data_IF_219848524278
#
_entry.id   IF_219848524278
#
_cell.length_a   1.000
_cell.length_b   1.000
_cell.length_c   1.000
_cell.angle_alpha   90.00
_cell.angle_beta   90.00
_cell.angle_gamma   90.00
#
_symmetry.space_group_name_H-M   'P 1'
#
loop_
_entity.id
_entity.type
_entity.pdbx_description
1 polymer ?
#
# COMPACT_ATOMS: atom_id res chain seq x y z
N UNK A 1 24.05 12.78 -27.27
CA UNK A 1 25.92 12.93 -26.75
C UNK A 1 26.12 13.66 -27.66
N UNK A 2 26.89 14.84 -27.53
CA UNK A 2 27.72 15.63 -28.17
C UNK A 2 29.06 16.01 -28.04
N UNK A 3 30.31 15.47 -27.78
CA UNK A 3 31.23 15.83 -27.19
C UNK A 3 32.04 15.38 -26.15
N UNK A 4 30.96 14.51 -25.44
CA UNK A 4 31.52 13.64 -24.31
C UNK A 4 29.88 14.57 -22.93
N UNK A 5 29.44 15.53 -24.02
CA UNK A 5 28.46 15.85 -23.21
C UNK A 5 26.70 15.72 -23.00
N UNK A 6 26.09 15.15 -21.83
CA UNK A 6 24.63 14.75 -22.08
C UNK A 6 24.13 16.23 -21.93
N UNK A 7 23.00 16.57 -22.74
CA UNK A 7 22.07 17.70 -22.53
C UNK A 7 20.78 16.54 -21.74
N UNK A 8 20.51 17.64 -20.94
CA UNK A 8 19.26 17.18 -19.90
C UNK A 8 18.34 18.07 -19.89
N UNK A 9 17.20 17.84 -20.04
CA UNK A 9 15.99 18.49 -19.14
C UNK A 9 16.06 19.04 -18.40
N UNK A 10 15.09 20.13 -17.56
CA UNK A 10 15.38 20.56 -15.65
C UNK A 10 14.71 19.81 -15.43
N UNK A 11 13.56 18.58 -15.83
CA UNK A 11 12.93 17.14 -15.00
C UNK A 11 14.51 16.41 -15.04
N UNK A 12 15.05 16.12 -15.64
CA UNK A 12 15.75 15.44 -15.81
C UNK A 12 16.96 15.47 -14.31
N UNK A 13 17.34 17.04 -15.11
CA UNK A 13 18.08 17.58 -14.12
C UNK A 13 17.97 17.33 -12.34
N UNK A 14 16.74 17.31 -11.78
CA UNK A 14 16.05 17.56 -10.92
C UNK A 14 16.11 15.80 -10.40
N UNK A 15 15.93 14.98 -11.18
CA UNK A 15 16.02 13.77 -11.01
C UNK A 15 17.60 13.47 -10.71
N UNK A 16 18.13 13.88 -11.07
CA UNK A 16 19.92 13.48 -10.73
C UNK A 16 20.12 13.34 -9.94
N UNK A 17 19.88 15.38 -9.66
CA UNK A 17 20.51 15.80 -8.08
C UNK A 17 19.30 14.87 -7.18
N UNK A 18 18.32 14.85 -7.03
CA UNK A 18 17.51 13.84 -5.82
C UNK A 18 18.16 12.85 -5.73
N UNK A 19 18.88 11.96 -6.90
CA UNK A 19 19.18 10.77 -6.87
C UNK A 19 20.81 10.63 -6.01
N UNK A 20 21.44 11.94 -6.34
CA UNK A 20 23.03 12.45 -5.92
C UNK A 20 22.47 12.44 -4.16
N UNK A 21 21.60 13.46 -3.82
CA UNK A 21 21.58 13.93 -2.84
C UNK A 21 21.10 12.85 -1.65
N UNK A 22 20.30 11.67 -2.33
CA UNK A 22 20.04 10.70 -1.59
C UNK A 22 20.75 9.60 -1.11
N UNK A 23 21.78 9.42 -2.16
CA UNK A 23 23.23 8.84 -2.07
C UNK A 23 24.08 9.21 -1.22
N UNK A 24 24.01 10.97 -0.93
CA UNK A 24 24.73 11.66 -0.28
C UNK A 24 24.59 11.15 1.16
N UNK A 25 23.14 11.34 1.68
CA UNK A 25 22.41 11.20 2.69
C UNK A 25 22.56 9.60 3.26
N UNK A 26 22.56 8.60 2.37
CA UNK A 26 22.50 7.62 2.95
C UNK A 26 23.93 7.02 3.05
N UNK A 27 24.97 7.20 2.11
CA UNK A 27 26.41 7.54 2.85
C UNK A 27 26.85 8.15 4.55
N UNK A 28 26.12 9.02 4.01
CA UNK A 28 26.30 9.70 5.52
C UNK A 28 25.87 9.11 6.73
N UNK A 29 24.79 8.41 6.59
CA UNK A 29 24.26 7.45 7.82
C UNK A 29 25.01 6.40 7.66
N UNK A 30 25.69 5.80 6.49
CA UNK A 30 25.27 4.14 6.41
C UNK A 30 27.25 4.28 7.49
N UNK A 31 28.05 5.54 7.19
CA UNK A 31 29.39 5.43 7.89
C UNK A 31 29.04 5.94 9.02
N UNK A 32 28.09 5.69 10.08
CA UNK A 32 27.78 5.77 11.35
C UNK A 32 27.84 4.65 11.54
N UNK A 33 28.64 3.97 12.39
CA UNK A 33 28.87 2.55 13.00
C UNK A 33 28.17 2.68 14.18
N UNK A 34 26.74 2.34 14.41
CA UNK A 34 25.75 2.51 15.60
C UNK A 34 25.85 0.82 15.88
N UNK A 35 26.83 0.00 17.13
CA UNK A 35 27.19 -0.78 17.32
C UNK A 35 25.98 -1.18 18.14
N UNK A 36 24.51 -0.55 18.55
CA UNK A 36 23.62 -1.03 19.23
C UNK A 36 22.17 -1.31 18.25
N UNK A 37 21.73 -2.16 18.08
CA UNK A 37 20.69 -2.73 17.70
C UNK A 37 19.51 -1.98 18.25
N UNK A 38 19.59 -1.93 19.30
CA UNK A 38 18.48 -1.10 20.02
C UNK A 38 18.59 0.26 20.12
N UNK A 39 17.65 0.94 19.90
CA UNK A 39 17.37 2.56 20.30
C UNK A 39 17.53 2.78 21.98
N UNK A 40 18.22 3.41 22.20
CA UNK A 40 18.10 4.32 23.79
C UNK A 40 17.66 4.75 24.23
N UNK A 41 16.55 4.24 25.57
CA UNK A 41 15.16 4.86 25.88
C UNK A 41 15.00 5.86 25.97
N UNK A 42 15.93 7.03 25.70
CA UNK A 42 16.26 8.56 25.94
C UNK A 42 15.66 8.52 24.56
N UNK A 43 15.93 8.41 23.36
CA UNK A 43 15.47 8.57 22.00
C UNK A 43 14.52 7.95 21.63
N UNK A 44 14.07 7.13 21.82
CA UNK A 44 12.95 6.16 22.21
C UNK A 44 11.63 6.61 22.41
N UNK A 45 11.65 7.51 22.96
CA UNK A 45 10.83 8.14 23.86
C UNK A 45 10.20 9.50 22.91
N UNK A 46 11.26 9.93 22.44
CA UNK A 46 11.19 11.37 21.12
C UNK A 46 10.42 10.69 20.09
N UNK A 47 10.91 9.88 19.74
CA UNK A 47 10.76 8.72 18.17
C UNK A 47 9.45 8.31 19.06
N UNK A 48 8.96 7.81 19.29
CA UNK A 48 7.71 7.60 19.82
C UNK A 48 6.62 8.69 19.79
N UNK A 49 7.02 10.39 20.55
CA UNK A 49 6.37 11.28 20.24
C UNK A 49 6.66 12.07 19.45
N UNK A 50 7.75 12.29 18.33
CA UNK A 50 7.56 12.62 17.40
C UNK A 50 6.69 11.55 15.97
N UNK A 51 6.63 10.19 16.14
CA UNK A 51 5.78 9.49 15.48
C UNK A 51 3.93 9.37 15.33
N UNK A 52 3.95 9.86 17.05
CA UNK A 52 2.36 10.25 17.41
C UNK A 52 2.45 11.55 16.92
N UNK A 53 3.05 12.34 16.99
CA UNK A 53 2.26 14.00 16.70
C UNK A 53 2.89 14.12 14.83
N UNK A 54 3.68 13.48 14.47
CA UNK A 54 3.34 13.10 12.42
C UNK A 54 2.31 12.39 12.27
N UNK A 55 1.99 11.51 13.30
CA UNK A 55 0.56 10.78 12.75
C UNK A 55 -1.20 11.70 13.02
N UNK A 56 -0.88 12.63 14.00
CA UNK A 56 -2.05 13.62 14.35
C UNK A 56 -2.01 14.40 13.22
N UNK A 57 -0.81 15.08 12.64
CA UNK A 57 -0.68 15.68 11.40
C UNK A 57 -0.17 15.27 10.13
N UNK A 58 -0.49 13.93 10.13
CA UNK A 58 -0.37 13.16 9.20
C UNK A 58 -1.63 12.90 8.28
N UNK A 59 -1.71 13.61 7.58
CA UNK A 59 -3.42 13.99 7.32
C UNK A 59 -3.62 12.09 6.75
N UNK A 60 -4.62 11.83 7.03
CA UNK A 60 -5.22 10.24 6.91
C UNK A 60 -5.13 10.55 5.43
N UNK A 61 -4.26 9.19 4.72
CA UNK A 61 -4.29 9.34 3.26
C UNK A 61 -5.88 9.82 2.95
N UNK A 62 -6.19 11.14 2.32
CA UNK A 62 -7.04 11.92 1.85
C UNK A 62 -7.37 11.15 0.77
N UNK A 63 -8.17 10.63 0.71
CA UNK A 63 -8.71 9.59 -0.78
C UNK A 63 -10.14 10.60 -1.27
N UNK A 64 -9.19 11.51 -1.81
CA UNK A 64 -10.70 12.29 -2.73
C UNK A 64 -10.86 11.41 -4.14
N UNK A 65 -12.20 10.84 -3.25
CA UNK A 65 -13.30 10.40 -4.92
C UNK A 65 -14.20 11.30 -4.90
N UNK A 66 -14.44 11.46 -5.98
CA UNK A 66 -15.42 12.38 -6.59
C UNK A 66 -15.64 13.79 -5.79
N UNK A 67 -14.42 14.53 -5.67
CA UNK A 67 -14.77 15.76 -4.42
C UNK A 67 -14.85 15.31 -3.00
N UNK A 68 -14.84 14.15 -2.52
CA UNK A 68 -15.39 13.86 -1.07
C UNK A 68 -14.11 13.49 -0.64
N UNK A 69 -13.80 13.74 0.57
CA UNK A 69 -13.12 13.58 1.33
C UNK A 69 -13.47 12.32 2.34
N UNK A 70 -12.86 11.23 2.27
CA UNK A 70 -12.88 10.02 2.89
C UNK A 70 -12.05 9.52 3.60
N UNK A 71 -12.36 9.41 4.70
CA UNK A 71 -11.53 9.08 6.05
C UNK A 71 -11.62 7.89 6.62
N UNK A 72 -10.81 6.95 6.09
CA UNK A 72 -10.61 5.61 6.93
C UNK A 72 -8.98 5.10 7.35
N UNK A 73 -9.20 5.03 8.50
CA UNK A 73 -8.34 4.32 8.95
C UNK A 73 -8.30 2.92 9.18
N UNK A 74 -7.72 2.36 8.91
CA UNK A 74 -7.33 0.65 9.08
C UNK A 74 -6.28 0.30 9.49
N UNK A 75 -6.18 -0.52 10.73
CA UNK A 75 -4.76 -0.23 11.53
C UNK A 75 -4.24 -1.70 10.07
N UNK A 76 -2.46 -1.49 10.66
CA UNK A 76 -1.86 -2.17 9.95
C UNK A 76 -2.54 -3.80 9.61
N UNK A 77 -2.55 -4.31 8.98
CA UNK A 77 -2.99 -6.00 8.51
C UNK A 77 -4.20 -6.21 8.78
N UNK A 78 -5.33 -5.38 8.82
CA UNK A 78 -6.88 -4.96 8.65
C UNK A 78 -6.77 -4.96 7.12
N UNK A 79 -7.31 -6.27 6.40
CA UNK A 79 -7.48 -5.82 5.19
C UNK A 79 -9.04 -6.33 5.01
N UNK A 80 -9.94 -5.44 4.62
CA UNK A 80 -11.23 -5.30 4.37
C UNK A 80 -11.40 -5.89 2.69
N UNK A 81 -11.46 -7.57 2.43
CA UNK A 81 -11.68 -8.27 0.95
C UNK A 81 -12.87 -7.80 0.44
N UNK A 82 -14.11 -7.23 1.30
CA UNK A 82 -15.43 -6.62 0.31
C UNK A 82 -15.21 -5.59 0.11
N UNK A 83 -14.39 -4.57 0.71
CA UNK A 83 -13.76 -3.35 -0.13
C UNK A 83 -12.50 -3.11 -1.37
N UNK A 84 -12.22 -4.56 -2.13
CA UNK A 84 -11.95 -4.54 -3.22
C UNK A 84 -12.17 -4.28 -4.29
N UNK A 85 -11.66 -2.82 -5.33
CA UNK A 85 -11.99 -2.93 -6.69
C UNK A 85 -12.22 -3.68 -7.38
N UNK A 86 -13.22 -3.81 -8.76
CA UNK A 86 -13.50 -4.93 -9.27
C UNK A 86 -12.58 -5.35 -10.00
N UNK A 87 -11.40 -4.91 -10.41
CA UNK A 87 -9.98 -5.30 -10.98
C UNK A 87 -8.90 -6.40 -10.07
N UNK A 88 -9.11 -5.96 -8.99
CA UNK A 88 -8.53 -6.40 -7.85
C UNK A 88 -9.32 -7.51 -7.32
N UNK A 89 -10.70 -7.49 -6.86
CA UNK A 89 -11.39 -8.86 -6.68
C UNK A 89 -11.30 -9.64 -7.98
N UNK A 90 -11.21 -9.23 -8.59
CA UNK A 90 -11.03 -10.25 -9.97
C UNK A 90 -9.77 -11.43 -9.77
N UNK A 91 -8.64 -10.71 -9.33
CA UNK A 91 -6.93 -11.02 -9.26
C UNK A 91 -7.40 -11.70 -8.11
N UNK A 92 -7.89 -11.55 -7.20
CA UNK A 92 -7.70 -12.40 -6.08
C UNK A 92 -8.36 -13.43 -5.83
N UNK A 93 -9.76 -13.21 -6.21
CA UNK A 93 -10.52 -14.26 -6.53
C UNK A 93 -10.00 -15.70 -7.40
N UNK A 94 -9.73 -15.18 -8.49
CA UNK A 94 -8.76 -16.36 -9.33
C UNK A 94 -7.59 -16.83 -8.77
N UNK A 95 -6.57 -16.06 -7.73
CA UNK A 95 -5.71 -16.91 -6.98
C UNK A 95 -6.40 -17.61 -6.45
N UNK A 96 -7.03 -17.39 -5.24
CA UNK A 96 -8.27 -17.99 -4.21
C UNK A 96 -8.71 -19.59 -5.05
N UNK A 97 -8.74 -19.56 -6.35
CA UNK A 97 -9.15 -20.89 -7.40
C UNK A 97 -7.90 -21.71 -7.76
N UNK A 98 -6.69 -21.29 -7.34
CA UNK A 98 -5.35 -21.65 -7.58
C UNK A 98 -5.35 -21.50 -9.49
N UNK A 99 -5.82 -20.66 -9.73
CA UNK A 99 -5.72 -20.30 -11.21
C UNK A 99 -4.03 -19.40 -11.27
N UNK A 100 -3.25 -19.86 -12.50
CA UNK A 100 -1.95 -19.37 -12.13
C UNK A 100 -2.34 -17.70 -13.43
N UNK A 101 -1.38 -17.26 -12.14
CA UNK A 101 -1.88 -15.82 -12.47
C UNK A 101 -0.24 -15.33 -13.06
N UNK A 102 -0.60 -14.14 -14.41
CA UNK A 102 0.33 -13.62 -15.47
C UNK A 102 1.00 -13.23 -14.31
N UNK A 103 2.65 -12.41 -14.66
CA UNK A 103 3.60 -11.46 -14.15
C UNK A 103 3.21 -10.60 -13.80
N UNK A 104 2.26 -9.94 -14.87
CA UNK A 104 1.26 -8.48 -14.33
C UNK A 104 0.37 -9.20 -13.20
N UNK A 105 -0.45 -9.51 -13.35
CA UNK A 105 -1.44 -10.01 -12.31
C UNK A 105 -0.86 -10.11 -11.07
N UNK A 106 0.05 -10.60 -10.66
CA UNK A 106 1.35 -11.09 -9.53
C UNK A 106 1.66 -10.21 -8.85
N UNK A 107 2.05 -8.70 -9.98
CA UNK A 107 2.35 -7.79 -9.55
C UNK A 107 1.43 -6.80 -8.91
N UNK A 108 0.65 -6.80 -9.56
CA UNK A 108 -0.80 -5.52 -9.32
C UNK A 108 -1.36 -6.05 -8.21
N UNK A 109 -1.69 -7.53 -7.71
CA UNK A 109 -2.14 -7.95 -6.70
C UNK A 109 -1.14 -7.64 -5.24
N UNK A 110 0.27 -8.20 -5.31
CA UNK A 110 0.96 -7.87 -4.11
C UNK A 110 1.01 -6.27 -4.08
N UNK A 111 1.81 -5.67 -5.19
CA UNK A 111 1.96 -4.32 -4.59
C UNK A 111 0.01 -3.23 -4.15
N UNK A 112 -1.00 -3.86 -4.71
CA UNK A 112 -1.84 -3.33 -4.11
C UNK A 112 -2.23 -3.67 -2.39
N UNK A 113 -2.38 -4.93 -2.41
CA UNK A 113 -2.28 -5.42 -0.62
C UNK A 113 -1.16 -4.63 -0.02
N UNK A 114 0.25 -4.43 -0.13
CA UNK A 114 1.06 -3.65 0.61
C UNK A 114 0.65 -2.37 0.79
N UNK A 115 0.43 -1.60 -0.35
CA UNK A 115 -0.23 -0.54 -0.06
C UNK A 115 -1.42 0.00 0.39
N UNK A 116 -2.57 -0.85 0.78
CA UNK A 116 -3.91 -0.82 1.80
C UNK A 116 -3.28 -1.18 2.63
N UNK A 117 -2.38 -1.98 3.22
CA UNK A 117 -2.05 -2.18 4.64
C UNK A 117 -1.67 -3.69 5.29
N UNK A 118 -1.46 -4.57 3.93
CA UNK A 118 -1.14 -5.51 4.51
C UNK A 118 -0.44 -6.15 5.28
N UNK A 119 0.22 -6.90 5.65
CA UNK A 119 1.48 -7.34 6.12
C UNK A 119 2.33 -8.21 4.94
N UNK A 120 3.41 -8.56 5.40
CA UNK A 120 4.40 -9.35 4.39
C UNK A 120 3.39 -11.38 4.01
N UNK A 121 3.71 -11.65 5.26
CA UNK A 121 3.18 -12.73 5.70
C UNK A 121 1.22 -12.80 5.05
N UNK A 122 0.71 -11.69 5.29
CA UNK A 122 -0.63 -12.07 4.76
C UNK A 122 -0.46 -12.20 3.28
N UNK A 123 0.58 -11.46 2.34
CA UNK A 123 0.37 -11.53 0.87
C UNK A 123 0.96 -12.74 0.48
N UNK A 124 2.40 -13.24 1.39
CA UNK A 124 2.95 -14.66 1.39
C UNK A 124 1.88 -15.94 1.24
N UNK A 125 0.87 -15.62 2.06
CA UNK A 125 -0.12 -16.80 2.68
C UNK A 125 -1.57 -16.31 1.31
N UNK A 126 -1.58 -15.54 0.75
CA UNK A 126 -2.37 -14.87 -0.24
C UNK A 126 -1.63 -15.94 -1.69
N UNK A 127 -0.53 -16.32 -1.48
CA UNK A 127 -0.05 -16.87 -2.89
C UNK A 127 0.06 -18.36 -2.46
N UNK A 128 0.40 -18.99 -1.56
CA UNK A 128 -0.06 -20.20 -0.91
C UNK A 128 -0.72 -20.91 -2.24
N UNK A 129 -2.29 -20.14 -2.37
CA UNK A 129 -3.16 -20.57 -3.84
C UNK A 129 -2.48 -21.07 -5.25
N UNK A 130 -1.53 -20.25 -5.36
CA UNK A 130 -0.74 -20.31 -6.47
C UNK A 130 0.39 -21.73 -6.99
N UNK A 131 -0.54 -22.19 -7.88
CA UNK A 131 0.55 -23.74 -8.50
C UNK A 131 1.66 -23.98 -8.22
N UNK A 132 2.46 -22.82 -8.36
CA UNK A 132 3.76 -22.86 -8.24
C UNK A 132 4.79 -22.25 -7.14
N UNK A 133 3.96 -22.01 -6.18
CA UNK A 133 4.11 -21.65 -4.91
C UNK A 133 5.25 -22.25 -4.39
N UNK A 134 6.63 -20.75 -3.97
CA UNK A 134 7.36 -21.26 -3.32
C UNK A 134 8.18 -19.96 -2.42
N UNK A 135 7.87 -21.15 -0.99
CA UNK A 135 8.01 -19.88 0.03
C UNK A 135 8.92 -19.01 0.04
N UNK A 136 10.11 -19.28 -0.27
CA UNK A 136 11.25 -18.77 -0.15
C UNK A 136 11.45 -17.77 -1.06
N UNK A 137 10.95 -18.07 -2.39
CA UNK A 137 10.69 -16.95 -3.66
C UNK A 137 9.83 -16.32 -3.19
N UNK A 138 8.56 -16.55 -3.20
CA UNK A 138 8.00 -15.55 -2.74
C UNK A 138 8.02 -14.61 -1.67
N UNK A 139 8.05 -14.57 -0.54
CA UNK A 139 9.42 -13.97 0.35
C UNK A 139 9.80 -13.12 -0.19
N UNK A 140 10.75 -13.70 -0.68
CA UNK A 140 11.96 -12.34 -1.14
C UNK A 140 11.46 -11.39 -2.57
N UNK A 141 10.61 -11.87 -3.10
CA UNK A 141 9.76 -11.23 -3.95
C UNK A 141 8.91 -10.02 -3.13
N UNK A 142 7.84 -10.31 -2.19
CA UNK A 142 6.90 -9.50 -1.77
C UNK A 142 8.01 -8.48 -0.79
N UNK A 143 8.90 -8.85 -0.23
CA UNK A 143 9.81 -8.40 0.49
C UNK A 143 10.53 -7.19 -0.29
N UNK A 144 11.02 -7.98 -1.28
CA UNK A 144 11.58 -6.47 -2.22
C UNK A 144 10.43 -4.90 -3.13
N UNK A 145 9.17 -6.15 -3.08
CA UNK A 145 7.86 -4.85 -3.47
C UNK A 145 7.76 -3.74 -2.50
N UNK A 146 8.29 -4.50 -0.79
CA UNK A 146 7.60 -3.55 0.46
C UNK A 146 8.65 -2.91 0.40
N UNK A 147 10.21 -3.11 -0.37
CA UNK A 147 10.81 -2.03 0.06
C UNK A 147 12.03 -2.48 1.29
N UNK A 148 12.12 -3.63 1.55
CA UNK A 148 12.59 -4.35 2.34
C UNK A 148 13.95 -4.71 1.81
N UNK A 149 14.02 -5.17 0.51
CA UNK A 149 15.26 -5.21 -0.10
C UNK A 149 15.96 -4.38 -1.34
N UNK A 150 16.76 -4.55 -1.46
CA UNK A 150 17.38 -3.28 -2.74
C UNK A 150 17.67 -2.43 -2.37
N UNK A 151 17.19 -1.33 -3.45
CA UNK A 151 16.63 0.05 -3.51
C UNK A 151 16.43 0.75 -1.78
N UNK A 152 15.83 -0.42 -1.27
CA UNK A 152 14.68 0.02 -0.29
C UNK A 152 13.16 0.66 -0.70
N UNK A 153 13.41 0.93 -2.27
CA UNK A 153 12.17 1.56 -2.48
C UNK A 153 10.88 0.69 -2.39
N UNK A 154 9.58 1.21 -1.70
CA UNK A 154 8.28 0.48 -1.80
C UNK A 154 7.74 0.78 -3.09
N UNK A 155 7.28 -0.33 -4.02
CA UNK A 155 7.04 -0.15 -4.99
C UNK A 155 5.24 -0.06 -5.04
N UNK A 156 4.71 0.97 -5.95
CA UNK A 156 3.59 1.70 -5.76
C UNK A 156 2.37 0.61 -7.23
N UNK A 157 1.15 0.34 -6.51
CA UNK A 157 0.15 -0.42 -7.18
C UNK A 157 0.14 0.74 -8.71
N UNK A 158 -0.49 -0.26 -9.27
CA UNK A 158 -0.59 0.18 -11.05
C UNK A 158 -1.87 1.38 -10.73
N UNK A 159 -1.68 2.21 -12.01
CA UNK A 159 -2.93 3.27 -12.08
C UNK A 159 -3.52 2.52 -12.95
N UNK A 160 -5.00 2.94 -12.71
CA UNK A 160 -6.29 2.60 -13.77
C UNK A 160 -6.00 2.19 -14.97
N UNK A 161 -5.09 3.38 -15.57
CA UNK A 161 -5.01 3.22 -17.14
C UNK A 161 -4.00 2.48 -17.33
N UNK A 162 -3.13 1.83 -16.53
CA UNK A 162 -2.06 1.57 -16.64
C UNK A 162 -2.69 -0.12 -16.95
N UNK A 163 -3.61 -0.70 -15.78
CA UNK A 163 -4.48 -1.52 -15.61
C UNK A 163 -5.38 -2.03 -16.85
N UNK A 164 -6.11 -0.95 -17.23
CA UNK A 164 -6.70 -1.00 -18.55
C UNK A 164 -5.89 -1.49 -19.88
N UNK A 165 -4.41 -0.73 -19.93
CA UNK A 165 -3.52 -1.09 -21.22
C UNK A 165 -3.08 -2.08 -20.52
N UNK A 166 -3.19 -2.83 -20.08
CA UNK A 166 -2.51 -4.76 -19.66
C UNK A 166 -3.60 -5.41 -19.49
N UNK A 167 -4.61 -4.71 -19.99
CA UNK A 167 -6.28 -5.73 -20.00
C UNK A 167 -7.13 -6.26 -18.90
N UNK A 168 -6.43 -5.69 -17.34
CA UNK A 168 -6.32 -6.57 -16.11
C UNK A 168 -7.25 -5.17 -15.15
N UNK A 169 -8.44 -4.19 -16.05
CA UNK A 169 -9.16 -3.61 -15.94
C UNK A 169 -10.43 -4.55 -16.22
N UNK A 170 -11.04 -4.46 -15.03
CA UNK A 170 -12.63 -5.00 -15.13
C UNK A 170 -14.07 -3.77 -15.05
N UNK A 171 -13.39 -2.66 -14.93
CA UNK A 171 -14.71 -1.51 -14.84
C UNK A 171 -14.22 -0.16 -14.60
N UNK A 172 -14.97 0.84 -15.38
CA UNK A 172 -15.01 2.45 -14.66
C UNK A 172 -15.33 2.51 -13.33
N UNK A 173 -14.28 2.53 -12.35
CA UNK A 173 -14.60 3.01 -10.86
C UNK A 173 -14.78 4.95 -10.94
N UNK A 174 -14.46 5.17 -11.67
CA UNK A 174 -14.34 6.85 -11.44
C UNK A 174 -13.11 7.49 -10.75
N UNK A 175 -11.83 6.79 -10.71
CA UNK A 175 -10.73 7.16 -9.69
C UNK A 175 -9.69 6.80 -10.67
N UNK A 176 -8.37 7.39 -9.89
CA UNK A 176 -7.52 7.25 -10.96
C UNK A 176 -6.45 6.18 -10.35
N UNK A 177 -6.48 5.26 -9.28
CA UNK A 177 -6.23 4.24 -9.09
C UNK A 177 -6.58 3.14 -8.22
N UNK A 178 -6.85 2.07 -7.54
CA UNK A 178 -7.33 0.77 -7.23
C UNK A 178 -7.21 0.99 -5.56
N UNK A 179 -6.26 2.02 -5.20
CA UNK A 179 -6.00 2.30 -3.69
C UNK A 179 -6.90 2.99 -2.95
N UNK A 180 -7.86 4.06 -4.30
CA UNK A 180 -8.07 5.17 -4.10
C UNK A 180 -10.02 4.12 -3.93
N UNK A 181 -9.99 3.54 -4.99
CA UNK A 181 -11.11 2.65 -5.34
C UNK A 181 -11.44 1.95 -3.61
N UNK A 182 -9.91 1.80 -3.37
CA UNK A 182 -10.73 0.56 -2.29
C UNK A 182 -11.07 1.52 -1.03
N UNK A 183 -10.15 2.46 -0.66
CA UNK A 183 -10.54 3.25 -0.20
C UNK A 183 -11.82 3.80 -0.02
N UNK A 184 -12.30 4.13 -0.33
CA UNK A 184 -13.64 4.78 -0.61
C UNK A 184 -14.85 3.57 -0.38
N UNK A 185 -14.79 2.30 -1.12
CA UNK A 185 -15.64 0.96 -0.87
C UNK A 185 -15.66 1.04 0.72
N UNK A 186 -14.41 0.95 0.91
CA UNK A 186 -14.21 0.69 2.94
C UNK A 186 -15.07 1.18 3.92
N UNK A 187 -14.93 3.13 3.39
CA UNK A 187 -15.43 4.38 3.91
C UNK A 187 -16.98 3.96 3.78
N UNK A 188 -17.54 3.53 2.76
CA UNK A 188 -19.17 3.09 2.68
C UNK A 188 -19.39 1.74 3.80
N UNK A 189 -18.46 0.88 3.78
CA UNK A 189 -18.47 -0.11 4.39
C UNK A 189 -18.77 0.25 5.93
N UNK A 190 -17.38 0.63 6.43
CA UNK A 190 -17.99 1.41 7.50
C UNK A 190 -18.78 2.27 8.40
N UNK A 191 -19.63 2.95 7.49
CA UNK A 191 -20.46 3.90 7.48
C UNK A 191 -21.58 2.86 7.49
N UNK A 192 -21.85 2.26 6.95
CA UNK A 192 -23.05 1.06 7.04
C UNK A 192 -23.07 0.44 8.39
N UNK A 193 -22.09 0.07 8.47
CA UNK A 193 -21.49 -0.98 10.03
C UNK A 193 -22.10 -0.18 11.03
N UNK A 194 -21.51 1.02 11.12
CA UNK A 194 -21.67 2.11 12.61
C UNK A 194 -23.35 2.29 11.96
N UNK A 195 -24.08 2.55 10.96
CA UNK A 195 -25.59 3.15 10.99
C UNK A 195 -26.55 1.81 11.25
N UNK A 196 -26.01 0.24 11.90
CA UNK A 196 -26.35 -0.61 12.14
C UNK A 196 -26.54 -0.93 13.36
N UNK A 197 -25.13 -0.50 13.81
CA UNK A 197 -25.27 -0.40 15.17
C UNK A 197 -25.74 0.54 15.75
N UNK A 198 -25.86 1.45 15.61
CA UNK A 198 -26.95 2.66 16.63
C UNK A 198 -28.56 1.69 16.15
N UNK A 199 -28.66 1.54 15.13
CA UNK A 199 -30.08 0.84 14.57
C UNK A 199 -30.27 -0.49 15.64
N UNK A 200 -29.90 -1.01 15.84
CA UNK A 200 -29.32 -2.56 16.67
C UNK A 200 -29.37 -2.21 18.27
N UNK A 201 -28.62 -1.31 19.08
CA UNK A 201 -28.91 -0.49 20.03
C UNK A 201 -30.48 0.28 20.23
N UNK A 202 -30.45 0.65 19.47
CA UNK A 202 -32.37 1.56 19.73
C UNK A 202 -33.03 0.10 19.56
N UNK A 203 -33.45 -0.63 19.01
CA UNK A 203 -33.91 -2.13 19.21
C UNK A 203 -33.85 -2.41 20.02
N UNK A 204 -32.80 -2.83 21.17
CA UNK A 204 -32.73 -3.53 22.26
C UNK A 204 -33.36 -2.63 23.38
N UNK A 205 -33.48 -1.41 23.56
CA UNK A 205 -33.56 -0.14 24.21
C UNK A 205 -35.15 -0.47 24.66
N UNK A 206 -35.87 -0.61 23.08
CA UNK A 206 -37.56 -0.80 23.08
C UNK A 206 -38.51 -1.81 23.54
N UNK A 207 -37.37 -2.87 23.70
CA UNK A 207 -37.67 -4.69 24.23
C UNK A 207 -37.49 -4.62 25.40
N UNK A 208 -36.71 -3.88 26.40
CA UNK A 208 -36.74 -3.94 27.40
C UNK A 208 -37.82 -3.03 28.79
N UNK A 209 -39.27 -2.66 28.05
CA UNK A 209 -39.91 -1.86 28.86
C UNK A 209 -41.41 -2.55 28.56
#
# INVERSE_FOLDING_TARGET
VVQGYVYLVKRQIARLLKEAITIHVERSITDFHIESKTLPSLVKDYVETIKDLLSKHRKPKIVKANGKKCFVKLSEGMVLNEAFPPCMKSIYDALLRGENLSHHQRFAIATFMLNIGATIDQVIDLFKNAPDFNEKTTRYQVEHLAGLRGSQKKYLTYSCEKMQALGLCRGDCGVRNQIVAYYRNASKIVKQLRGKEHHLNNSAFHKGT
#
